data_IF_647320122412
#
_entry.id   IF_647320122412
#
_cell.length_a   1.000
_cell.length_b   1.000
_cell.length_c   1.000
_cell.angle_alpha   90.00
_cell.angle_beta   90.00
_cell.angle_gamma   90.00
#
_symmetry.space_group_name_H-M   'P 1'
#
loop_
_entity.id
_entity.type
_entity.pdbx_description
1 polymer ?
#
# COMPACT_ATOMS: atom_id res chain seq x y z
N UNK A 1 20.87 4.87 -4.19
CA UNK A 1 19.86 3.18 -3.57
C UNK A 1 18.34 3.56 -3.56
N UNK A 2 16.95 2.85 -3.97
CA UNK A 2 16.38 3.86 -3.44
C UNK A 2 15.59 3.37 -2.05
N UNK A 3 15.21 3.77 -1.07
CA UNK A 3 14.85 3.39 0.33
C UNK A 3 13.80 1.98 0.34
N UNK A 4 13.24 1.73 -0.85
CA UNK A 4 12.00 0.69 -0.54
C UNK A 4 12.15 -0.13 -1.92
N UNK A 5 12.15 -1.38 -1.79
CA UNK A 5 12.57 -2.11 -3.08
C UNK A 5 10.70 -2.12 -4.00
N UNK A 6 10.02 -2.19 -3.01
CA UNK A 6 8.41 -2.66 -3.18
C UNK A 6 7.48 -1.90 -2.76
N UNK A 7 6.38 -0.96 -3.30
CA UNK A 7 5.53 -0.25 -2.87
C UNK A 7 3.97 -1.11 -2.86
N UNK A 8 3.36 -1.42 -1.95
CA UNK A 8 1.66 -1.65 -2.00
C UNK A 8 0.74 -0.88 -1.84
N UNK A 9 -0.29 -1.03 -2.52
CA UNK A 9 -1.52 0.03 -2.21
C UNK A 9 -2.29 -1.10 -1.34
N UNK A 10 -2.72 -1.21 -0.25
CA UNK A 10 -3.33 -1.92 0.08
C UNK A 10 -4.82 -1.44 1.04
N UNK A 11 -6.04 -2.02 1.10
CA UNK A 11 -7.19 -1.38 0.83
C UNK A 11 -7.81 -2.25 2.01
N UNK A 12 -8.21 -1.72 3.19
CA UNK A 12 -8.86 -2.50 4.59
C UNK A 12 -10.26 -1.93 4.52
N UNK A 13 -10.66 -2.23 5.23
CA UNK A 13 -12.35 -1.34 5.75
C UNK A 13 -11.57 -0.72 7.13
N UNK A 14 -10.79 -0.29 8.09
CA UNK A 14 -10.52 -0.04 8.81
C UNK A 14 -8.98 -0.30 9.31
N UNK A 15 -8.13 0.48 10.37
CA UNK A 15 -6.79 -0.06 10.57
C UNK A 15 -6.61 -0.98 11.53
N UNK A 16 -7.77 -1.59 12.25
CA UNK A 16 -7.82 -3.20 12.89
C UNK A 16 -7.51 -4.17 11.83
N UNK A 17 -8.59 -3.42 11.09
CA UNK A 17 -8.31 -4.76 9.28
C UNK A 17 -7.07 -4.90 8.85
N UNK A 18 -6.25 -3.81 8.67
CA UNK A 18 -4.75 -3.69 8.29
C UNK A 18 -3.97 -3.99 9.16
N UNK A 19 -3.96 -4.03 10.65
CA UNK A 19 -3.07 -4.71 11.55
C UNK A 19 -2.87 -6.09 11.74
N UNK A 20 -4.48 -6.69 11.62
CA UNK A 20 -4.54 -8.13 11.17
C UNK A 20 -3.98 -8.69 9.58
N UNK A 21 -3.94 -8.01 8.79
CA UNK A 21 -3.53 -8.56 7.26
C UNK A 21 -2.06 -8.23 7.74
N UNK A 22 -1.09 -7.32 8.33
CA UNK A 22 -0.27 -7.02 8.47
C UNK A 22 0.76 -8.00 9.12
N UNK A 23 0.09 -8.82 10.61
CA UNK A 23 0.12 -9.71 11.22
C UNK A 23 0.25 -11.10 10.98
N UNK A 24 -0.60 -11.40 9.58
CA UNK A 24 -1.19 -12.88 9.31
C UNK A 24 -0.40 -12.98 7.67
N UNK A 25 -0.26 -11.85 7.21
CA UNK A 25 0.35 -12.03 6.22
C UNK A 25 1.89 -11.55 5.68
N UNK A 26 1.74 -10.21 5.71
CA UNK A 26 3.08 -9.45 5.53
C UNK A 26 4.24 -9.67 6.24
N UNK A 27 3.89 -9.91 7.84
CA UNK A 27 4.43 -10.40 8.94
C UNK A 27 5.18 -11.74 8.50
N UNK A 28 4.77 -12.44 7.69
CA UNK A 28 4.95 -14.20 7.35
C UNK A 28 6.42 -14.27 6.09
N UNK A 29 6.31 -13.18 5.75
CA UNK A 29 6.57 -13.07 4.56
C UNK A 29 8.49 -13.40 4.56
N UNK A 30 9.25 -14.35 4.06
CA UNK A 30 10.30 -14.90 4.63
C UNK A 30 11.56 -13.26 3.97
N UNK A 31 12.41 -12.69 4.17
CA UNK A 31 12.99 -11.86 3.30
C UNK A 31 12.56 -10.33 3.23
N UNK A 32 11.67 -9.72 4.22
CA UNK A 32 10.90 -8.95 4.56
C UNK A 32 11.97 -8.24 5.76
N UNK A 33 12.69 -7.21 5.24
CA UNK A 33 13.74 -6.92 6.41
C UNK A 33 13.06 -5.43 7.29
N UNK A 34 12.14 -4.49 6.64
CA UNK A 34 11.56 -3.21 6.74
C UNK A 34 9.79 -2.82 6.28
N UNK A 35 8.72 -3.03 7.06
CA UNK A 35 7.69 -2.50 6.47
C UNK A 35 7.55 -0.56 6.68
N UNK A 36 6.98 0.06 5.60
CA UNK A 36 6.43 0.99 5.99
C UNK A 36 5.61 1.38 5.34
N UNK A 37 4.21 1.58 6.20
CA UNK A 37 2.92 1.76 5.57
C UNK A 37 2.61 3.15 5.91
N UNK A 38 1.85 3.95 4.98
CA UNK A 38 1.31 5.46 5.19
C UNK A 38 0.32 5.12 4.97
N UNK A 39 -1.04 5.62 5.38
CA UNK A 39 -2.20 5.80 5.89
C UNK A 39 -2.69 7.28 5.32
N UNK A 40 -3.56 7.55 4.30
CA UNK A 40 -4.34 8.50 3.68
C UNK A 40 -5.30 8.49 4.46
N UNK A 41 -5.23 10.03 5.40
CA UNK A 41 -6.08 10.52 6.10
C UNK A 41 -7.18 11.02 5.00
N UNK A 42 -7.02 11.41 3.87
CA UNK A 42 -8.23 11.79 2.88
C UNK A 42 -7.51 11.59 1.48
N UNK A 43 -8.57 10.88 0.75
CA UNK A 43 -7.83 10.69 -1.04
C UNK A 43 -8.57 11.81 -1.71
N UNK A 44 -7.51 12.91 -1.74
CA UNK A 44 -7.87 13.72 -2.73
C UNK A 44 -8.03 13.57 -4.27
N UNK A 45 -7.58 12.86 -4.86
CA UNK A 45 -7.99 11.77 -6.11
C UNK A 45 -7.51 10.33 -6.56
N UNK A 46 -8.85 9.79 -6.83
CA UNK A 46 -8.36 7.99 -7.27
C UNK A 46 -8.68 8.27 -8.79
N UNK A 47 -7.75 7.67 -9.48
CA UNK A 47 -8.05 7.42 -11.06
C UNK A 47 -7.18 6.53 -11.15
N UNK A 48 -7.51 5.52 -11.80
CA UNK A 48 -6.80 4.43 -12.75
C UNK A 48 -7.15 4.66 -14.42
N UNK A 49 -7.47 5.80 -14.54
CA UNK A 49 -7.55 5.98 -16.06
C UNK A 49 -6.30 7.14 -16.41
N UNK A 50 -5.48 6.31 -16.83
CA UNK A 50 -4.33 6.87 -17.84
C UNK A 50 -4.92 8.23 -18.94
N UNK A 51 -3.72 9.47 -18.57
CA UNK A 51 -3.93 10.36 -19.39
C UNK A 51 -3.69 10.73 -20.48
N UNK A 52 -4.38 9.57 -21.43
CA UNK A 52 -4.51 9.71 -22.79
C UNK A 52 -5.08 10.36 -23.56
N UNK A 53 -4.48 11.80 -23.86
CA UNK A 53 -5.41 12.47 -25.11
C UNK A 53 -4.98 11.75 -26.19
N UNK A 54 -6.67 11.50 -26.48
CA UNK A 54 -6.97 11.03 -27.48
C UNK A 54 -6.64 12.06 -28.86
N UNK A 55 -5.71 12.08 -29.42
CA UNK A 55 -5.46 12.76 -30.84
C UNK A 55 -6.88 12.84 -31.86
#
# INVERSE_FOLDING_TARGET
>A
MGAVDFLLRIVTADIEAYERFFFEKLSMVSGIQEVNSIVALSEIKSTTSLPVLRG
#
